data_IF_460652244138
#
_entry.id   IF_460652244138
#
_cell.length_a   1.000
_cell.length_b   1.000
_cell.length_c   1.000
_cell.angle_alpha   90.00
_cell.angle_beta   90.00
_cell.angle_gamma   90.00
#
_symmetry.space_group_name_H-M   'P 1'
#
loop_
_entity.id
_entity.type
_entity.pdbx_description
1 polymer ?
#
# COMPACT_ATOMS: atom_id res chain seq x y z
N UNK A 1 25.43 -18.64 -2.19
CA UNK A 1 24.16 -18.48 -1.40
C UNK A 1 23.70 -17.40 -0.78
N UNK A 2 24.63 -17.17 0.32
CA UNK A 2 24.91 -16.16 1.55
C UNK A 2 24.31 -15.09 1.21
N UNK A 3 24.41 -14.56 0.02
CA UNK A 3 24.16 -12.96 -0.90
C UNK A 3 22.57 -12.67 -1.18
N UNK A 4 22.47 -14.14 -1.57
CA UNK A 4 20.62 -13.97 -1.87
C UNK A 4 20.30 -14.05 -0.85
N UNK A 5 20.65 -15.20 0.41
CA UNK A 5 19.56 -14.96 1.50
C UNK A 5 19.52 -13.77 2.43
N UNK A 6 20.73 -13.13 2.34
CA UNK A 6 20.93 -11.98 3.18
C UNK A 6 19.64 -10.74 2.34
N UNK A 7 19.88 -10.54 1.19
CA UNK A 7 18.80 -9.80 0.18
C UNK A 7 17.31 -9.89 0.24
N UNK A 8 17.28 -11.70 0.44
CA UNK A 8 15.88 -12.01 0.53
C UNK A 8 15.28 -11.57 1.67
N UNK A 9 15.83 -11.63 3.21
CA UNK A 9 15.79 -11.24 4.34
C UNK A 9 14.99 -9.37 4.66
N UNK A 10 16.20 -8.99 4.06
CA UNK A 10 16.14 -7.59 3.98
C UNK A 10 15.19 -6.78 3.15
N UNK A 11 14.93 -7.58 1.55
CA UNK A 11 13.90 -7.06 0.82
C UNK A 11 12.56 -7.45 1.59
N UNK A 12 12.30 -8.76 1.89
CA UNK A 12 11.35 -9.01 2.03
C UNK A 12 10.63 -8.38 3.89
N UNK A 13 11.67 -8.19 4.90
CA UNK A 13 11.64 -7.42 6.04
C UNK A 13 11.30 -5.78 5.32
N UNK A 14 11.69 -5.27 3.96
CA UNK A 14 11.12 -3.69 4.02
C UNK A 14 9.93 -3.94 3.25
N UNK A 15 9.42 -4.67 2.49
CA UNK A 15 8.31 -4.92 1.99
C UNK A 15 7.17 -5.20 3.23
N UNK A 16 7.47 -6.18 4.31
CA UNK A 16 6.68 -6.30 5.29
C UNK A 16 6.72 -4.60 5.87
N UNK A 17 7.31 -4.45 6.37
CA UNK A 17 7.25 -2.90 6.76
C UNK A 17 6.54 -2.26 5.90
N UNK A 18 6.31 -1.90 4.49
CA UNK A 18 6.10 -1.27 3.95
C UNK A 18 4.50 -1.70 3.93
N UNK A 19 3.85 -2.96 3.73
CA UNK A 19 2.45 -3.63 3.83
C UNK A 19 1.82 -2.93 5.01
N UNK A 20 2.88 -3.35 6.07
CA UNK A 20 2.09 -2.83 7.39
C UNK A 20 1.38 -1.76 7.44
N UNK A 21 2.65 -0.35 7.36
CA UNK A 21 2.90 0.81 7.19
C UNK A 21 1.45 1.63 6.36
N UNK A 22 1.21 0.74 5.22
CA UNK A 22 0.63 1.49 4.16
C UNK A 22 -0.81 1.93 4.43
N UNK A 23 -1.74 1.26 5.41
CA UNK A 23 -2.97 1.68 5.55
C UNK A 23 -2.96 2.51 6.79
N UNK A 24 -1.80 2.85 7.63
CA UNK A 24 -2.07 4.03 8.28
C UNK A 24 -1.56 5.35 7.59
N UNK A 25 -0.55 5.22 6.65
CA UNK A 25 -0.24 6.08 6.15
C UNK A 25 -1.38 6.77 5.01
N UNK A 26 -1.58 6.04 4.46
CA UNK A 26 -3.04 5.84 3.44
C UNK A 26 -4.29 7.11 4.48
N UNK A 27 -4.09 6.36 5.26
CA UNK A 27 -5.43 7.38 6.21
C UNK A 27 -4.99 8.99 6.49
N UNK A 28 -3.74 8.91 6.55
CA UNK A 28 -3.84 10.64 6.91
C UNK A 28 -3.59 11.02 6.35
N UNK A 29 -2.93 10.56 4.79
CA UNK A 29 -2.82 10.92 3.44
C UNK A 29 -4.42 11.75 3.42
N UNK A 30 -5.02 10.97 3.40
CA UNK A 30 -6.77 11.79 2.54
C UNK A 30 -6.82 12.16 3.91
N UNK A 31 -7.18 12.21 5.06
CA UNK A 31 -7.57 13.01 6.07
C UNK A 31 -6.95 14.46 6.15
N UNK A 32 -5.79 14.79 5.27
CA UNK A 32 -5.05 15.85 4.79
C UNK A 32 -5.63 16.48 4.13
N UNK A 33 -6.52 16.13 3.53
CA UNK A 33 -7.80 16.78 2.59
C UNK A 33 -8.85 17.04 2.74
N UNK A 34 -9.45 16.76 4.22
CA UNK A 34 -10.85 17.07 4.63
C UNK A 34 -11.12 18.54 4.81
N UNK A 35 -12.24 18.97 4.33
CA UNK A 35 -12.15 20.30 4.49
C UNK A 35 -13.84 20.81 5.09
N UNK A 36 -13.78 21.22 6.50
CA UNK A 36 -14.81 21.62 7.09
C UNK A 36 -15.60 23.10 6.65
N UNK A 37 -16.82 23.04 7.29
CA UNK A 37 -17.26 24.37 7.01
C UNK A 37 -17.30 24.87 8.99
N UNK A 38 -17.33 25.95 9.08
CA UNK A 38 -17.18 26.22 10.66
C UNK A 38 -18.78 27.13 11.02
N UNK A 39 -19.53 26.94 9.98
CA UNK A 39 -20.66 27.66 10.58
C UNK A 39 -21.85 27.40 9.78
N UNK A 40 -23.11 26.82 9.79
CA UNK A 40 -23.98 26.06 8.89
C UNK A 40 -24.48 27.08 8.16
N UNK A 41 -24.27 28.83 7.81
CA UNK A 41 -24.56 29.31 7.29
C UNK A 41 -23.26 30.55 6.12
N UNK A 42 -22.23 29.97 6.56
CA UNK A 42 -21.06 30.25 6.02
C UNK A 42 -20.48 29.31 4.55
N UNK A 43 -20.23 29.90 3.44
CA UNK A 43 -20.09 29.30 2.66
C UNK A 43 -18.89 29.19 2.49
N UNK A 44 -17.89 29.65 2.84
CA UNK A 44 -16.25 29.47 2.94
C UNK A 44 -16.33 28.01 4.07
N UNK A 45 -14.97 26.80 3.46
CA UNK A 45 -14.47 25.72 3.99
C UNK A 45 -12.88 25.69 4.46
N UNK A 46 -13.03 25.42 5.11
CA UNK A 46 -11.29 25.48 5.89
C UNK A 46 -11.20 23.92 6.19
N UNK A 47 -9.43 23.91 6.11
CA UNK A 47 -8.99 22.43 6.28
C UNK A 47 -8.87 21.84 7.54
N UNK A 48 -9.68 20.31 7.72
CA UNK A 48 -9.46 20.47 9.46
C UNK A 48 -8.47 20.25 10.28
N UNK A 49 -7.30 20.06 9.88
CA UNK A 49 -6.12 19.83 10.04
C UNK A 49 -5.31 20.99 10.81
N UNK A 50 -5.83 21.86 9.84
CA UNK A 50 -5.23 23.56 10.08
C UNK A 50 -6.36 24.98 9.46
N UNK A 51 -7.15 25.41 10.53
CA UNK A 51 -8.44 26.15 10.29
C UNK A 51 -7.52 27.22 9.75
N UNK A 52 -6.70 27.64 9.73
CA UNK A 52 -6.07 28.63 8.84
C UNK A 52 -6.25 28.17 7.24
N UNK A 53 -5.80 27.34 7.06
CA UNK A 53 -5.97 27.12 5.37
C UNK A 53 -7.31 27.21 4.70
N UNK A 54 -7.70 28.12 4.19
CA UNK A 54 -9.11 28.36 2.81
C UNK A 54 -9.14 27.40 1.97
N UNK A 55 -9.57 26.41 2.24
CA UNK A 55 -9.98 25.79 0.95
C UNK A 55 -10.41 25.81 -0.33
N UNK A 56 -10.93 26.89 -0.12
CA UNK A 56 -11.16 27.73 -1.44
C UNK A 56 -10.08 28.76 -2.25
N UNK A 57 -9.26 28.57 -1.53
CA UNK A 57 -7.96 29.47 -2.38
C UNK A 57 -6.97 28.44 -3.36
N UNK A 58 -6.21 29.57 -4.35
CA UNK A 58 -5.62 28.72 -5.09
C UNK A 58 -4.71 28.41 -4.57
N UNK A 59 -3.39 28.59 -3.71
CA UNK A 59 -2.62 27.92 -2.89
C UNK A 59 -3.45 26.59 -2.69
N UNK A 60 -4.37 26.33 -1.72
CA UNK A 60 -4.90 25.37 -1.71
C UNK A 60 -4.96 24.46 -2.49
N UNK A 61 -5.72 24.85 -3.75
CA UNK A 61 -5.78 24.11 -5.46
C UNK A 61 -4.85 23.34 -5.91
N UNK A 62 -3.39 24.24 -6.15
CA UNK A 62 -2.57 23.84 -5.97
C UNK A 62 -1.58 22.92 -5.29
N UNK A 63 -1.81 23.02 -4.22
CA UNK A 63 -1.68 22.08 -2.64
C UNK A 63 -2.16 21.03 -2.78
N UNK A 64 -3.57 20.58 -3.40
CA UNK A 64 -4.16 19.75 -3.88
C UNK A 64 -3.85 18.75 -4.51
N UNK A 65 -3.27 19.15 -6.08
CA UNK A 65 -2.56 18.43 -7.19
C UNK A 65 -1.64 18.12 -6.52
N UNK A 66 -0.38 18.91 -5.87
CA UNK A 66 0.94 18.48 -5.57
C UNK A 66 0.47 16.86 -4.56
N UNK A 67 -0.25 16.94 -3.83
CA UNK A 67 -0.40 16.18 -2.65
C UNK A 67 -1.64 14.72 -3.53
N UNK A 68 -2.22 15.09 -4.20
CA UNK A 68 -2.61 14.20 -4.86
C UNK A 68 -1.69 13.51 -5.82
N UNK A 69 -1.09 13.75 -6.36
CA UNK A 69 0.59 13.05 -7.08
C UNK A 69 1.53 12.04 -6.03
N UNK A 70 1.29 12.25 -4.74
CA UNK A 70 2.20 12.07 -3.91
C UNK A 70 1.80 11.00 -3.70
N UNK A 71 0.02 11.11 -3.25
CA UNK A 71 -0.81 10.22 -3.26
C UNK A 71 -0.68 8.90 -3.92
N UNK A 72 -1.14 9.40 -5.28
CA UNK A 72 -0.95 8.43 -6.28
C UNK A 72 0.48 7.52 -6.33
N UNK A 73 1.22 8.20 -6.76
CA UNK A 73 3.13 7.58 -5.92
C UNK A 73 3.06 6.27 -4.80
N UNK A 74 2.44 6.83 -3.63
CA UNK A 74 2.22 5.94 -2.55
C UNK A 74 1.18 4.99 -2.72
N UNK A 75 0.22 5.05 -3.37
CA UNK A 75 -0.91 4.23 -3.71
C UNK A 75 -0.14 3.11 -4.76
N UNK A 76 0.64 3.34 -5.52
CA UNK A 76 1.60 2.98 -6.94
C UNK A 76 1.92 1.47 -6.00
N UNK A 77 2.63 1.51 -4.56
CA UNK A 77 2.70 0.34 -3.86
C UNK A 77 1.74 -0.87 -3.62
N UNK A 78 0.63 -0.37 -3.50
CA UNK A 78 -0.14 -1.66 -3.71
C UNK A 78 -0.79 -2.11 -5.28
N UNK A 79 -0.48 -1.62 -6.19
CA UNK A 79 -0.72 -1.80 -7.46
C UNK A 79 0.33 -2.70 -7.74
N UNK A 80 1.98 -2.73 -6.91
CA UNK A 80 3.29 -3.27 -7.27
C UNK A 80 3.02 -5.01 -6.37
N UNK A 81 2.51 -4.64 -5.60
CA UNK A 81 1.88 -5.88 -4.62
C UNK A 81 1.41 -6.91 -5.78
N UNK A 82 0.01 -6.29 -6.30
CA UNK A 82 -0.78 -6.87 -6.95
C UNK A 82 -0.34 -7.46 -8.53
N UNK A 83 0.95 -6.57 -8.91
CA UNK A 83 1.68 -7.35 -9.82
C UNK A 83 2.56 -8.27 -9.82
N UNK A 84 3.39 -8.41 -8.00
CA UNK A 84 3.63 -9.36 -7.80
C UNK A 84 3.11 -10.81 -7.94
N UNK A 85 1.90 -10.67 -6.93
CA UNK A 85 0.92 -11.56 -6.94
C UNK A 85 0.28 -12.03 -8.08
N UNK A 86 0.29 -11.29 -8.79
CA UNK A 86 -0.03 -11.46 -10.27
C UNK A 86 1.04 -12.38 -11.31
N UNK A 87 2.26 -12.51 -11.03
CA UNK A 87 3.42 -12.75 -11.86
C UNK A 87 3.75 -13.22 -11.44
N UNK A 88 3.58 -14.04 -10.01
CA UNK A 88 4.02 -15.23 -9.60
C UNK A 88 2.73 -16.26 -8.92
N UNK A 89 1.66 -15.82 -9.77
CA UNK A 89 0.16 -16.58 -9.56
C UNK A 89 0.62 -18.11 -9.81
N UNK A 90 1.34 -18.78 -10.97
CA UNK A 90 1.45 -19.87 -11.36
C UNK A 90 2.61 -20.38 -9.80
N UNK A 91 3.30 -20.18 -9.40
CA UNK A 91 4.04 -20.40 -8.16
C UNK A 91 3.01 -20.55 -6.62
N UNK A 92 2.85 -19.46 -6.53
CA UNK A 92 1.33 -19.54 -5.40
C UNK A 92 0.63 -20.75 -5.77
N UNK A 93 -0.34 -20.73 -6.95
CA UNK A 93 -0.99 -21.66 -7.16
C UNK A 93 -0.69 -22.52 -8.56
N UNK A 94 0.11 -23.78 -8.12
CA UNK A 94 0.32 -24.22 -9.47
C UNK A 94 -0.57 -25.34 -9.64
N UNK A 95 -1.09 -25.00 -11.73
CA UNK A 95 -2.22 -25.44 -12.21
C UNK A 95 -2.58 -27.14 -12.28
N UNK A 96 -0.77 -27.98 -12.18
CA UNK A 96 -0.73 -29.47 -12.02
C UNK A 96 -1.05 -30.29 -11.06
N UNK A 97 -1.28 -29.04 -9.65
CA UNK A 97 -1.53 -30.20 -8.15
C UNK A 97 -2.98 -29.68 -7.79
N UNK A 98 -3.67 -30.90 -7.96
CA UNK A 98 -5.25 -30.77 -7.83
C UNK A 98 -5.63 -30.79 -6.26
N UNK A 99 -4.83 -31.69 -5.53
CA UNK A 99 -4.73 -31.48 -4.24
C UNK A 99 -4.82 -30.04 -3.64
N UNK A 100 -5.19 -29.50 -2.49
CA UNK A 100 -4.92 -28.54 -2.10
C UNK A 100 -3.86 -28.34 -0.84
N UNK A 101 -3.62 -29.57 -0.15
CA UNK A 101 -2.60 -29.69 0.70
C UNK A 101 -1.06 -29.49 0.33
N UNK A 102 -0.91 -30.72 -0.73
CA UNK A 102 0.38 -30.70 -1.56
C UNK A 102 0.43 -29.16 -2.33
N UNK A 103 -0.53 -28.17 -3.01
CA UNK A 103 -0.52 -27.20 -3.34
C UNK A 103 -0.07 -26.15 -2.28
N UNK A 104 -0.12 -26.27 -0.82
CA UNK A 104 0.17 -25.41 -0.04
C UNK A 104 1.15 -25.91 0.54
N UNK A 105 2.00 -27.09 0.76
CA UNK A 105 3.28 -27.39 1.04
C UNK A 105 4.15 -27.15 -0.28
N UNK A 106 4.01 -27.57 -1.78
CA UNK A 106 4.65 -26.80 -2.67
C UNK A 106 5.23 -25.41 -2.82
N UNK A 107 3.97 -24.60 -2.47
CA UNK A 107 3.86 -23.08 -2.51
C UNK A 107 4.98 -22.29 -1.16
N UNK A 108 4.79 -23.16 -0.07
CA UNK A 108 5.76 -22.86 1.35
C UNK A 108 7.04 -23.40 0.86
N UNK A 109 7.49 -24.42 0.46
CA UNK A 109 8.63 -24.48 -0.19
C UNK A 109 9.54 -23.77 -1.38
N UNK A 110 8.23 -23.33 -2.19
CA UNK A 110 9.08 -22.40 -2.90
C UNK A 110 9.95 -21.24 -2.54
N UNK A 111 11.37 -21.05 -2.65
CA UNK A 111 12.44 -20.00 -1.87
C UNK A 111 12.26 -18.45 -3.08
N UNK A 112 11.89 -18.62 -4.19
CA UNK A 112 11.24 -17.81 -5.33
C UNK A 112 10.10 -16.84 -4.61
N UNK A 113 9.39 -17.69 -3.97
CA UNK A 113 8.38 -16.42 -3.29
C UNK A 113 8.50 -16.11 -2.42
N UNK A 114 9.18 -17.02 -1.10
CA UNK A 114 9.60 -16.70 -0.11
C UNK A 114 9.53 -15.23 0.82
N UNK A 115 10.27 -14.36 -0.07
CA UNK A 115 10.61 -13.08 0.77
C UNK A 115 8.91 -12.36 0.61
N UNK A 116 8.02 -12.90 -0.12
CA UNK A 116 6.40 -12.22 -0.41
C UNK A 116 5.57 -12.68 0.48
N UNK A 117 6.23 -13.88 1.49
CA UNK A 117 4.98 -15.00 2.16
C UNK A 117 4.07 -14.22 3.24
N UNK A 118 4.24 -12.92 3.60
CA UNK A 118 3.56 -12.42 3.98
C UNK A 118 1.73 -11.83 3.66
N UNK A 119 2.35 -11.97 1.84
CA UNK A 119 1.07 -11.47 1.19
C UNK A 119 0.03 -12.36 1.32
N UNK A 120 0.49 -13.68 1.35
CA UNK A 120 -0.78 -14.93 0.90
C UNK A 120 -0.82 -15.92 2.21
N UNK A 121 -0.02 -15.89 3.18
CA UNK A 121 -0.10 -16.77 4.53
C UNK A 121 -0.77 -15.89 5.19
N UNK A 122 -2.04 -16.75 6.01
CA UNK A 122 -2.75 -16.46 7.11
C UNK A 122 -1.97 -16.57 8.39
N UNK A 123 -1.99 -15.74 9.19
CA UNK A 123 -1.34 -15.98 10.34
C UNK A 123 -1.99 -16.31 11.69
#
# INVERSE_FOLDING_TARGET
>A
DRRRHLFNQHCGASLLIMYAVLPAVSVVQFRGLDCVTLSKTSEKSYLRVDTSVDCDSDAYKTFVVLDALLILVYQGVLISFAVILFHYRAHLNPPHIHDPMLRMQARNMDETIAPFAFLYRDF
#
